data_IF_663677746608
#
_entry.id   IF_663677746608
#
_cell.length_a   1.000
_cell.length_b   1.000
_cell.length_c   1.000
_cell.angle_alpha   90.00
_cell.angle_beta   90.00
_cell.angle_gamma   90.00
#
_symmetry.space_group_name_H-M   'P 1'
#
loop_
_entity.id
_entity.type
_entity.pdbx_description
1 polymer ?
#
# COMPACT_ATOMS: atom_id res chain seq x y z
N UNK A 1 -26.80 31.62 41.25
CA UNK A 1 -25.90 30.65 41.62
C UNK A 1 -25.88 29.22 39.94
N UNK A 2 -25.64 29.85 39.26
CA UNK A 2 -25.72 29.01 37.67
C UNK A 2 -24.45 27.94 38.26
N UNK A 3 -24.92 26.73 38.18
CA UNK A 3 -23.93 25.43 38.18
C UNK A 3 -23.21 25.43 36.61
N UNK A 4 -22.06 25.72 36.21
CA UNK A 4 -21.85 25.44 35.30
C UNK A 4 -21.61 23.76 35.26
N UNK A 5 -22.39 23.16 34.36
CA UNK A 5 -21.72 21.17 34.50
C UNK A 5 -20.81 21.61 33.35
N UNK A 6 -19.20 20.96 33.56
CA UNK A 6 -18.11 20.67 33.27
C UNK A 6 -18.87 19.38 32.38
N UNK A 7 -18.56 19.65 31.24
CA UNK A 7 -19.01 18.51 30.46
C UNK A 7 -17.56 17.66 29.88
N UNK A 8 -17.14 16.38 30.86
CA UNK A 8 -15.68 15.99 31.13
C UNK A 8 -16.02 15.24 29.86
N UNK A 9 -15.31 15.41 28.29
CA UNK A 9 -15.36 14.61 27.33
C UNK A 9 -14.08 13.76 27.52
N UNK A 10 -14.55 12.60 28.12
CA UNK A 10 -13.79 11.55 28.59
C UNK A 10 -13.93 10.75 27.70
N UNK A 11 -13.03 10.51 26.42
CA UNK A 11 -13.70 9.31 25.36
C UNK A 11 -12.71 9.65 24.08
N UNK A 12 -11.51 9.96 24.03
CA UNK A 12 -10.75 10.56 22.81
C UNK A 12 -9.48 9.92 22.94
N UNK A 13 -8.67 9.27 24.16
CA UNK A 13 -7.59 8.28 24.18
C UNK A 13 -7.83 6.78 24.15
N UNK A 14 -9.20 5.82 24.31
CA UNK A 14 -9.39 4.36 23.94
C UNK A 14 -9.70 4.20 22.52
N UNK A 15 -9.88 5.53 21.61
CA UNK A 15 -10.55 4.95 20.11
C UNK A 15 -9.53 4.02 19.51
N UNK A 16 -9.68 3.05 19.43
CA UNK A 16 -8.79 2.08 18.34
C UNK A 16 -8.68 2.47 17.34
N UNK A 17 -9.32 3.65 16.33
CA UNK A 17 -8.88 3.62 14.45
C UNK A 17 -7.76 5.13 15.20
N UNK A 18 -7.71 6.08 16.36
CA UNK A 18 -7.22 6.81 16.22
C UNK A 18 -5.56 6.21 17.18
N UNK A 19 -5.75 5.42 17.56
CA UNK A 19 -4.53 4.83 18.12
C UNK A 19 -3.56 3.99 17.00
N UNK A 20 -5.06 3.78 16.15
CA UNK A 20 -3.79 3.12 15.12
C UNK A 20 -3.41 4.01 14.18
N UNK A 21 -4.22 5.43 13.66
CA UNK A 21 -3.76 6.65 13.04
C UNK A 21 -1.74 6.71 13.76
N UNK A 22 -2.23 7.19 14.94
CA UNK A 22 -1.19 6.84 15.59
C UNK A 22 0.18 6.45 15.93
N UNK A 23 -0.01 5.30 15.76
CA UNK A 23 1.02 3.89 15.69
C UNK A 23 1.45 4.40 13.81
N UNK A 24 0.72 4.50 13.08
CA UNK A 24 0.86 4.83 11.51
C UNK A 24 2.32 6.19 11.67
N UNK A 25 1.38 7.11 11.76
CA UNK A 25 1.70 8.37 11.70
C UNK A 25 3.16 8.49 12.30
N UNK A 26 3.28 8.06 13.73
CA UNK A 26 4.77 7.54 13.95
C UNK A 26 6.07 7.05 13.06
N UNK A 27 5.25 5.74 12.61
CA UNK A 27 5.99 4.95 11.98
C UNK A 27 6.22 5.71 10.56
N UNK A 28 5.93 6.37 10.04
CA UNK A 28 6.23 7.14 9.38
C UNK A 28 6.76 8.41 9.33
N UNK A 29 6.97 8.96 10.40
CA UNK A 29 7.80 10.06 10.77
C UNK A 29 9.31 9.18 11.28
N UNK A 30 9.15 8.16 11.68
CA UNK A 30 10.55 7.87 11.72
C UNK A 30 11.48 6.56 10.61
N UNK A 31 10.13 6.67 9.62
CA UNK A 31 10.94 6.29 8.21
C UNK A 31 11.62 7.30 7.82
N UNK A 32 10.77 8.54 7.79
CA UNK A 32 11.46 9.79 7.31
C UNK A 32 12.38 10.09 7.65
N UNK A 33 12.41 10.50 8.96
CA UNK A 33 13.65 10.78 9.67
C UNK A 33 15.06 10.09 9.11
N UNK A 34 14.95 8.63 8.94
CA UNK A 34 15.60 8.06 8.80
C UNK A 34 16.14 8.12 7.37
N UNK A 35 15.35 7.71 6.69
CA UNK A 35 15.59 8.63 4.76
C UNK A 35 16.97 10.01 5.13
N UNK A 36 16.13 11.24 5.64
CA UNK A 36 16.32 12.44 5.88
C UNK A 36 18.25 12.52 6.51
N UNK A 37 18.11 11.90 7.48
CA UNK A 37 19.28 11.58 8.10
C UNK A 37 20.46 11.11 7.39
N UNK A 38 19.93 10.03 6.71
CA UNK A 38 21.39 9.47 5.53
C UNK A 38 21.57 10.40 4.26
N UNK A 39 20.52 10.86 3.91
CA UNK A 39 20.55 12.04 3.06
C UNK A 39 21.84 12.63 3.01
N UNK A 40 21.15 13.57 4.26
CA UNK A 40 22.03 14.43 4.55
C UNK A 40 23.50 14.90 4.45
N UNK A 41 23.36 13.48 4.69
CA UNK A 41 25.27 13.32 4.57
C UNK A 41 25.95 13.24 2.98
N UNK A 42 24.92 13.23 2.18
CA UNK A 42 25.32 13.14 0.70
C UNK A 42 25.40 14.61 0.38
N UNK A 43 24.66 15.70 0.64
CA UNK A 43 24.92 17.16 0.82
C UNK A 43 25.71 17.85 1.52
N UNK A 44 26.36 17.45 2.34
CA UNK A 44 27.91 17.77 2.60
C UNK A 44 28.81 17.89 1.73
N UNK A 45 29.32 18.97 1.59
CA UNK A 45 30.00 19.52 0.26
C UNK A 45 31.54 19.56 0.42
N UNK A 46 31.63 19.13 1.52
CA UNK A 46 33.51 18.62 2.10
C UNK A 46 33.62 17.14 2.14
N UNK A 47 32.84 16.04 1.93
CA UNK A 47 32.96 14.93 1.69
C UNK A 47 33.74 14.39 1.05
N UNK A 48 35.46 13.23 1.51
CA UNK A 48 36.33 12.48 0.34
C UNK A 48 35.37 12.10 -0.43
N UNK A 49 35.64 11.30 -1.52
CA UNK A 49 35.27 10.92 -2.44
C UNK A 49 34.82 9.31 -2.27
N UNK A 50 35.86 8.80 -1.16
CA UNK A 50 35.52 7.41 -0.55
C UNK A 50 34.15 7.28 0.52
N UNK A 51 34.05 8.66 1.08
CA UNK A 51 32.86 8.89 2.40
C UNK A 51 31.77 9.03 1.96
N UNK A 52 31.88 9.82 0.48
CA UNK A 52 30.75 9.80 0.01
C UNK A 52 29.99 8.73 -0.64
N UNK A 53 30.79 7.01 -1.59
CA UNK A 53 30.90 6.50 -1.93
C UNK A 53 29.93 5.52 -0.75
N UNK A 54 30.59 5.88 0.44
CA UNK A 54 29.48 4.93 1.96
C UNK A 54 28.41 5.42 1.98
N UNK A 55 28.58 6.75 2.41
CA UNK A 55 27.21 7.18 1.99
C UNK A 55 25.76 6.99 1.33
N UNK A 56 26.54 6.78 0.14
CA UNK A 56 25.63 6.64 -1.17
C UNK A 56 25.39 4.63 -0.39
N UNK A 57 26.11 4.13 -0.57
CA UNK A 57 25.59 2.58 -0.18
C UNK A 57 24.95 2.38 1.10
N UNK A 58 25.06 3.51 1.90
CA UNK A 58 24.59 3.23 3.14
C UNK A 58 22.98 4.04 2.98
N UNK A 59 22.69 4.56 2.17
CA UNK A 59 21.43 5.24 1.52
C UNK A 59 20.55 4.23 0.62
N UNK A 60 21.79 3.67 0.00
CA UNK A 60 20.44 2.51 -1.05
C UNK A 60 20.44 1.50 -0.59
N UNK A 61 21.50 0.91 0.48
CA UNK A 61 20.94 -0.15 1.53
C UNK A 61 19.83 0.03 2.07
N UNK A 62 19.55 0.97 2.73
CA UNK A 62 18.41 1.11 3.46
C UNK A 62 17.23 1.37 3.08
N UNK A 63 17.17 1.92 1.58
CA UNK A 63 16.01 2.00 1.15
C UNK A 63 15.57 0.95 0.12
N UNK A 64 16.81 -0.30 0.17
CA UNK A 64 16.41 -1.32 -0.78
C UNK A 64 15.78 -2.42 0.65
N UNK A 65 16.32 -2.04 1.80
CA UNK A 65 15.81 -3.53 3.13
C UNK A 65 14.78 -3.24 4.39
N UNK A 66 14.92 -1.43 3.49
CA UNK A 66 13.40 -0.77 4.61
C UNK A 66 12.73 -0.08 4.29
N UNK A 67 12.71 1.09 3.33
CA UNK A 67 11.86 1.61 2.79
C UNK A 67 11.08 1.14 1.46
N UNK A 68 11.32 0.54 0.80
CA UNK A 68 10.78 -0.47 -0.82
C UNK A 68 9.83 -1.33 0.27
N UNK A 69 10.45 -2.29 0.54
CA UNK A 69 9.17 -3.48 1.62
C UNK A 69 8.19 -2.48 2.78
N UNK A 70 8.88 -1.17 3.50
CA UNK A 70 7.70 -0.76 3.90
C UNK A 70 6.50 0.22 2.73
N UNK A 71 7.19 0.54 1.51
CA UNK A 71 6.28 1.12 0.31
C UNK A 71 5.18 -0.11 0.04
N UNK A 72 5.80 -1.36 -0.31
CA UNK A 72 5.14 -2.57 -0.84
C UNK A 72 4.00 -2.96 0.44
N UNK A 73 4.56 -3.15 1.31
CA UNK A 73 3.68 -3.52 2.45
C UNK A 73 2.64 -2.60 2.92
N UNK A 74 2.59 -1.63 2.85
CA UNK A 74 2.29 -0.16 2.98
C UNK A 74 0.82 -0.57 1.60
N UNK A 75 1.08 -0.51 0.64
CA UNK A 75 0.15 -0.91 -0.79
C UNK A 75 -0.55 -1.96 -0.19
N UNK A 76 -0.15 -3.09 -0.15
CA UNK A 76 -0.45 -4.24 0.52
C UNK A 76 -2.23 -4.04 1.41
N UNK A 77 -1.56 -3.58 2.47
CA UNK A 77 -1.98 -3.29 3.65
C UNK A 77 -2.61 -2.11 4.00
N UNK A 78 -2.90 -1.01 3.30
CA UNK A 78 -3.68 0.27 3.71
C UNK A 78 -4.06 0.52 2.17
N UNK A 79 -3.70 0.64 1.24
CA UNK A 79 -3.94 1.18 -0.54
C UNK A 79 -5.06 0.06 -0.97
N UNK A 80 -4.66 -0.71 -1.14
CA UNK A 80 -5.46 -2.22 -1.79
C UNK A 80 -6.76 -2.33 -1.02
N UNK A 81 -7.26 -2.16 0.68
CA UNK A 81 -8.77 -1.92 0.97
C UNK A 81 -9.66 -0.44 0.18
N UNK A 82 -8.25 0.50 0.07
CA UNK A 82 -9.11 2.13 -0.35
C UNK A 82 -8.90 1.85 -1.65
N UNK A 83 -8.45 1.54 -2.82
CA UNK A 83 -8.67 1.18 -4.12
C UNK A 83 -9.79 0.65 -4.53
N UNK A 84 -10.70 -0.16 -3.49
CA UNK A 84 -12.05 -0.98 -3.66
C UNK A 84 -13.24 -0.04 -3.53
N UNK A 85 -12.93 1.22 -2.99
CA UNK A 85 -13.97 2.07 -2.60
C UNK A 85 -13.38 3.24 -3.35
N UNK A 86 -14.90 4.09 -4.53
CA UNK A 86 -14.49 5.19 -5.38
C UNK A 86 -14.30 6.29 -4.76
N UNK A 87 -14.68 6.65 -3.54
CA UNK A 87 -14.12 8.06 -2.81
C UNK A 87 -12.47 7.88 -2.58
N UNK A 88 -12.10 6.62 -2.27
CA UNK A 88 -10.60 6.63 -2.60
C UNK A 88 -9.45 6.08 -3.28
N UNK A 89 -9.98 5.88 -4.35
CA UNK A 89 -9.12 5.01 -6.22
C UNK A 89 -8.53 5.75 -6.54
N UNK A 90 -8.93 7.33 -6.85
CA UNK A 90 -7.63 8.24 -7.36
C UNK A 90 -6.81 8.30 -6.54
N UNK A 91 -7.08 8.49 -4.87
CA UNK A 91 -6.08 9.20 -3.91
C UNK A 91 -4.81 7.83 -4.22
N UNK A 92 -5.17 6.28 -3.92
CA UNK A 92 -4.42 5.25 -4.15
C UNK A 92 -3.67 5.50 -5.22
N UNK A 93 -4.25 5.79 -6.88
CA UNK A 93 -3.40 5.63 -7.50
C UNK A 93 -2.66 6.89 -8.56
N UNK A 94 -3.04 7.84 -7.17
CA UNK A 94 -1.59 8.85 -7.17
C UNK A 94 -0.35 8.75 -6.33
N UNK A 95 -0.83 7.83 -5.42
CA UNK A 95 -0.19 7.48 -4.11
C UNK A 95 1.05 6.36 -4.48
N UNK A 96 0.11 4.99 -5.87
CA UNK A 96 1.10 4.29 -6.30
C UNK A 96 2.25 4.90 -7.35
N UNK A 97 1.72 6.20 -7.67
CA UNK A 97 2.50 6.56 -9.06
C UNK A 97 3.79 7.60 -8.09
N UNK A 98 4.08 7.96 -7.01
CA UNK A 98 4.90 8.38 -5.92
C UNK A 98 5.60 7.36 -5.38
N UNK A 99 5.05 6.19 -5.48
CA UNK A 99 5.90 4.84 -4.79
C UNK A 99 6.86 4.23 -6.06
N UNK A 100 6.51 4.87 -7.39
CA UNK A 100 7.40 4.68 -8.89
C UNK A 100 8.04 5.49 -8.92
N UNK A 101 7.83 6.79 -8.20
CA UNK A 101 8.91 7.72 -8.61
C UNK A 101 9.90 7.41 -7.90
N UNK A 102 9.78 7.11 -5.87
CA UNK A 102 10.43 6.73 -5.09
C UNK A 102 11.79 5.89 -5.47
N UNK A 103 10.53 4.66 -6.12
CA UNK A 103 11.92 3.41 -6.59
C UNK A 103 12.91 3.83 -7.53
N UNK A 104 12.02 4.55 -8.83
CA UNK A 104 13.17 4.79 -9.77
C UNK A 104 14.14 5.89 -9.14
N UNK A 105 14.15 6.70 -7.86
CA UNK A 105 14.66 7.41 -7.71
C UNK A 105 15.87 6.62 -6.71
N UNK A 106 15.18 5.55 -6.37
CA UNK A 106 16.47 4.62 -5.56
C UNK A 106 17.06 4.19 -6.72
N UNK A 107 16.75 3.70 -7.67
CA UNK A 107 17.78 2.81 -9.02
C UNK A 107 18.59 4.02 -9.34
N UNK A 108 18.47 5.24 -9.77
CA UNK A 108 18.89 5.93 -9.71
C UNK A 108 19.93 6.63 -8.87
N UNK A 109 19.49 6.52 -7.79
CA UNK A 109 21.05 6.81 -6.45
C UNK A 109 21.88 5.33 -6.33
N UNK A 110 21.84 4.50 -6.96
CA UNK A 110 22.28 2.96 -6.58
C UNK A 110 23.32 3.01 -8.13
N UNK A 111 22.83 3.51 -9.35
CA UNK A 111 23.76 3.65 -10.61
C UNK A 111 24.18 5.35 -10.68
N UNK A 112 24.11 5.78 -9.51
CA UNK A 112 24.52 7.45 -9.71
C UNK A 112 26.32 7.19 -9.59
N UNK A 113 27.09 8.06 -10.79
CA UNK A 113 28.54 7.72 -11.40
C UNK A 113 29.15 8.61 -11.04
N UNK A 114 28.39 10.29 -10.16
CA UNK A 114 28.86 11.50 -9.76
C UNK A 114 28.37 11.80 -8.81
N UNK A 115 28.87 12.61 -7.74
CA UNK A 115 27.93 13.34 -6.64
C UNK A 115 26.83 14.05 -6.96
N UNK A 116 26.61 14.68 -7.61
CA UNK A 116 25.56 15.52 -8.44
C UNK A 116 24.39 14.92 -8.29
N UNK A 117 24.62 13.70 -9.38
CA UNK A 117 23.27 12.92 -9.20
C UNK A 117 23.05 11.73 -8.07
N UNK A 118 24.00 11.80 -7.81
CA UNK A 118 23.57 10.55 -6.07
C UNK A 118 23.35 12.31 -5.30
N UNK A 119 23.33 13.15 -4.89
CA UNK A 119 22.53 14.35 -4.05
C UNK A 119 21.46 14.24 -4.77
N UNK A 120 21.10 14.55 -6.26
CA UNK A 120 19.83 14.89 -6.97
C UNK A 120 18.54 13.47 -6.92
N UNK A 121 19.40 12.24 -6.98
CA UNK A 121 18.56 10.98 -6.42
C UNK A 121 18.20 10.95 -5.06
N UNK A 122 18.80 11.80 -4.19
CA UNK A 122 18.90 11.10 -2.97
C UNK A 122 18.05 12.40 -2.49
N UNK A 123 17.94 13.32 -2.95
CA UNK A 123 16.55 14.60 -2.60
C UNK A 123 15.35 13.86 -2.92
N UNK A 124 15.11 13.83 -4.25
CA UNK A 124 14.43 12.88 -4.95
C UNK A 124 13.80 11.65 -4.24
N UNK A 125 14.25 11.07 -3.86
CA UNK A 125 13.77 9.82 -2.49
C UNK A 125 13.15 10.84 -1.49
N UNK A 126 14.05 11.48 -0.78
CA UNK A 126 13.40 12.02 0.58
C UNK A 126 12.23 13.05 0.37
N UNK A 127 12.25 14.19 -0.61
CA UNK A 127 11.50 15.33 -1.04
C UNK A 127 9.75 14.49 -1.51
N UNK A 128 10.12 13.47 -2.33
CA UNK A 128 8.80 12.66 -2.76
C UNK A 128 8.42 11.89 -1.84
N UNK A 129 8.99 11.00 -0.78
CA UNK A 129 8.76 10.41 -0.06
C UNK A 129 8.12 10.99 1.65
N UNK A 130 8.46 12.13 1.61
CA UNK A 130 7.87 13.10 2.70
C UNK A 130 6.56 13.48 2.17
N UNK A 131 6.06 13.98 0.66
CA UNK A 131 4.44 14.31 0.38
C UNK A 131 3.67 13.06 0.32
N UNK A 132 4.39 12.05 -0.52
CA UNK A 132 3.69 10.96 -0.04
C UNK A 132 3.11 10.42 1.51
N UNK A 133 4.13 10.34 2.44
CA UNK A 133 3.81 10.33 3.80
C UNK A 133 2.79 11.36 3.96
N UNK A 134 2.72 12.46 4.12
CA UNK A 134 2.22 13.53 4.56
C UNK A 134 0.56 13.25 4.05
N UNK A 135 0.20 13.11 2.60
CA UNK A 135 -0.88 12.69 1.86
C UNK A 135 -1.46 11.38 2.65
N UNK A 136 -0.18 10.49 2.66
CA UNK A 136 -1.29 8.92 3.64
C UNK A 136 -1.65 9.69 5.19
N UNK A 137 -0.92 10.47 5.87
CA UNK A 137 -1.49 10.21 6.70
C UNK A 137 -2.58 11.43 7.11
N UNK A 138 -2.59 12.79 6.46
CA UNK A 138 -3.60 14.06 6.41
C UNK A 138 -4.84 13.33 5.53
N UNK A 139 -4.73 12.41 4.85
CA UNK A 139 -6.02 12.12 3.67
C UNK A 139 -6.45 10.70 4.10
N UNK A 140 -5.35 9.31 3.26
CA UNK A 140 -5.92 8.40 3.30
C UNK A 140 -6.06 7.65 4.80
N UNK A 141 -5.47 7.55 5.95
CA UNK A 141 -5.61 6.72 7.07
C UNK A 141 -6.97 7.77 7.73
N UNK A 142 -7.25 8.63 7.53
CA UNK A 142 -8.43 9.64 8.43
C UNK A 142 -9.70 8.98 6.82
N UNK A 143 -9.60 8.65 5.98
CA UNK A 143 -10.42 8.25 4.86
C UNK A 143 -10.69 6.44 5.31
N UNK A 144 -9.68 5.85 5.55
CA UNK A 144 -10.28 4.52 6.11
C UNK A 144 -10.58 4.01 7.47
N UNK A 145 -10.26 5.33 8.20
CA UNK A 145 -11.11 5.05 9.35
C UNK A 145 -12.42 4.96 9.21
N UNK A 146 -13.04 5.93 8.39
CA UNK A 146 -14.43 6.03 7.74
C UNK A 146 -14.92 5.02 6.55
N UNK A 147 -14.44 4.72 6.18
CA UNK A 147 -14.75 3.73 5.21
C UNK A 147 -15.23 2.34 5.76
N UNK A 148 -16.48 1.63 5.38
CA UNK A 148 -17.28 0.81 5.78
C UNK A 148 -16.34 -0.27 5.28
N UNK A 149 -16.21 -1.36 5.62
CA UNK A 149 -15.47 -2.67 5.84
C UNK A 149 -13.84 -2.71 5.54
N UNK A 150 -13.45 -1.40 5.87
CA UNK A 150 -11.91 -1.20 5.92
C UNK A 150 -12.29 -1.03 7.98
N UNK A 151 -11.17 -2.04 8.46
CA UNK A 151 -11.09 -1.93 10.13
C UNK A 151 -9.69 -1.10 9.89
N UNK A 152 -9.38 -0.04 10.10
CA UNK A 152 -7.95 0.72 10.42
C UNK A 152 -6.99 0.06 11.40
N UNK A 153 -7.71 -0.42 12.40
CA UNK A 153 -6.66 -1.22 13.39
C UNK A 153 -6.52 -2.85 12.95
N UNK A 154 -6.99 -3.41 12.00
CA UNK A 154 -6.43 -4.46 11.44
C UNK A 154 -6.09 -3.87 10.67
N UNK A 155 -6.17 -3.42 9.84
CA UNK A 155 -4.81 -2.80 8.57
C UNK A 155 -3.95 -2.67 8.79
N UNK A 156 -4.03 -1.24 10.20
CA UNK A 156 -2.65 -1.23 10.88
C UNK A 156 -1.63 -2.68 11.26
N UNK A 157 -2.47 -3.70 11.83
CA UNK A 157 -1.80 -5.00 12.49
C UNK A 157 -1.52 -5.55 11.05
N UNK A 158 -2.34 -5.48 10.19
CA UNK A 158 -1.33 -6.22 8.95
C UNK A 158 -0.46 -5.72 8.58
N UNK A 159 0.19 -4.51 8.29
CA UNK A 159 1.20 -3.71 8.03
C UNK A 159 2.26 -4.24 8.79
N UNK A 160 2.06 -4.01 10.04
CA UNK A 160 3.24 -4.48 11.45
C UNK A 160 3.17 -5.97 10.94
N UNK A 161 2.52 -7.10 10.77
CA UNK A 161 2.84 -8.53 10.38
C UNK A 161 3.70 -8.71 9.19
N UNK A 162 3.29 -7.85 8.26
CA UNK A 162 3.81 -8.24 6.70
C UNK A 162 5.48 -7.63 7.18
N UNK A 163 5.10 -6.02 7.65
CA UNK A 163 7.05 -5.96 8.16
C UNK A 163 7.68 -7.10 9.03
N UNK A 164 7.26 -7.88 9.68
CA UNK A 164 7.94 -8.37 10.39
C UNK A 164 7.95 -9.81 9.70
N UNK A 165 7.67 -9.95 8.16
CA UNK A 165 8.13 -11.00 7.54
C UNK A 165 6.82 -12.43 8.01
N UNK A 166 5.99 -12.20 8.39
CA UNK A 166 4.94 -12.91 8.93
C UNK A 166 3.96 -12.93 8.09
N UNK A 167 3.25 -14.27 7.53
CA UNK A 167 2.16 -13.96 6.32
C UNK A 167 0.91 -13.28 6.83
N UNK A 168 0.11 -12.92 6.10
CA UNK A 168 -1.04 -12.78 6.55
C UNK A 168 -2.09 -13.90 6.35
N UNK A 169 -3.37 -14.47 7.21
CA UNK A 169 -4.44 -14.53 7.11
C UNK A 169 -5.18 -14.54 6.16
N UNK A 170 -5.78 -15.74 4.99
CA UNK A 170 -6.36 -15.32 4.04
C UNK A 170 -7.49 -16.16 4.02
N UNK A 171 -8.67 -15.74 3.24
CA UNK A 171 -10.35 -16.45 3.45
C UNK A 171 -9.86 -17.11 2.02
N UNK A 172 -10.34 -18.90 2.28
CA UNK A 172 -10.35 -19.56 0.79
C UNK A 172 -11.68 -19.27 0.12
N UNK A 173 -12.92 -18.70 0.86
CA UNK A 173 -14.10 -18.02 0.04
C UNK A 173 -13.91 -16.80 0.85
N UNK A 174 -14.94 -15.97 0.53
CA UNK A 174 -15.77 -14.84 0.05
C UNK A 174 -16.82 -14.85 0.12
N UNK A 175 -18.09 -15.11 0.97
CA UNK A 175 -19.69 -15.39 0.34
C UNK A 175 -20.18 -13.78 0.54
N UNK A 176 -20.48 -12.52 -0.78
CA UNK A 176 -20.36 -11.32 -0.37
C UNK A 176 -22.40 -11.46 -0.33
N UNK A 177 -23.04 -12.59 -0.46
CA UNK A 177 -24.30 -12.02 -0.29
C UNK A 177 -24.51 -12.03 0.95
N UNK A 178 -23.83 -12.13 2.31
CA UNK A 178 -23.50 -12.35 3.83
C UNK A 178 -22.95 -10.80 4.31
N UNK A 179 -21.77 -10.06 3.25
CA UNK A 179 -21.92 -8.74 3.94
C UNK A 179 -22.66 -7.79 2.83
N UNK A 180 -22.64 -6.39 4.05
CA UNK A 180 -23.62 -5.46 3.31
C UNK A 180 -22.86 -4.71 2.11
N UNK A 181 -23.71 -4.33 1.16
CA UNK A 181 -23.25 -3.36 0.03
C UNK A 181 -21.99 -2.57 -0.09
N UNK A 182 -21.88 -1.81 0.92
CA UNK A 182 -20.87 -0.55 0.70
C UNK A 182 -19.78 -1.06 1.52
N UNK A 183 -19.61 -2.34 2.50
CA UNK A 183 -18.63 -3.32 2.82
C UNK A 183 -17.50 -4.08 1.60
N UNK A 184 -18.47 -4.73 0.64
CA UNK A 184 -17.74 -5.50 0.04
C UNK A 184 -16.07 -5.40 -0.62
N UNK A 185 -16.58 -4.52 -1.45
CA UNK A 185 -15.45 -4.51 -2.28
C UNK A 185 -14.33 -3.60 -1.32
N UNK A 186 -13.99 -3.29 -0.24
CA UNK A 186 -12.86 -2.87 0.15
C UNK A 186 -12.57 -4.16 1.01
N UNK A 187 -13.13 -5.06 1.29
CA UNK A 187 -13.31 -6.78 2.24
C UNK A 187 -12.52 -7.21 1.23
N UNK A 188 -13.34 -7.29 -0.27
CA UNK A 188 -12.65 -8.09 -1.20
C UNK A 188 -11.41 -7.51 -1.81
N UNK A 189 -11.00 -6.52 -1.70
CA UNK A 189 -9.57 -5.72 -2.34
C UNK A 189 -8.32 -6.11 -1.22
N UNK A 190 -9.35 -5.79 -0.05
CA UNK A 190 -8.18 -6.24 1.13
C UNK A 190 -7.72 -7.72 0.94
N UNK A 191 -8.23 -8.69 0.61
CA UNK A 191 -8.06 -10.60 0.74
C UNK A 191 -7.02 -10.64 -0.11
N UNK A 192 -7.41 -9.80 -1.50
CA UNK A 192 -6.81 -9.89 -2.74
C UNK A 192 -5.22 -9.53 -2.54
N UNK A 193 -5.26 -8.25 -1.21
CA UNK A 193 -3.94 -7.95 -1.08
C UNK A 193 -3.49 -8.96 -0.05
N UNK A 194 -3.57 -9.84 0.69
CA UNK A 194 -3.03 -10.59 1.48
C UNK A 194 -2.68 -12.36 0.76
N UNK A 195 -3.02 -12.44 -0.37
CA UNK A 195 -2.57 -13.56 -0.96
C UNK A 195 -1.12 -13.38 -2.14
N UNK A 196 -0.08 -14.49 -1.59
CA UNK A 196 1.07 -14.70 -2.15
C UNK A 196 0.47 -14.96 -3.86
N UNK A 197 2.32 -14.84 -4.67
CA UNK A 197 1.93 -14.93 -6.01
C UNK A 197 1.48 -16.22 -6.08
N UNK A 198 0.59 -16.61 -6.90
CA UNK A 198 0.06 -17.82 -7.52
C UNK A 198 -1.31 -18.38 -6.48
N UNK A 199 -1.29 -17.84 -5.15
CA UNK A 199 -2.58 -17.84 -4.39
C UNK A 199 -3.89 -17.41 -5.05
N UNK A 200 -5.04 -18.28 -4.14
CA UNK A 200 -6.46 -17.32 -4.85
C UNK A 200 -7.48 -17.62 -3.76
N UNK A 201 -8.45 -16.78 -3.87
CA UNK A 201 -9.81 -17.18 -3.09
C UNK A 201 -10.96 -17.09 -3.97
N UNK A 202 -12.38 -17.96 -3.47
CA UNK A 202 -13.01 -18.22 -4.62
C UNK A 202 -14.26 -16.98 -3.82
N UNK A 203 -14.44 -16.26 -4.85
CA UNK A 203 -15.94 -14.64 -4.38
C UNK A 203 -17.09 -15.56 -4.43
N UNK A 204 -17.87 -15.54 -3.72
CA UNK A 204 -19.65 -16.32 -4.35
C UNK A 204 -20.44 -14.99 -3.89
N UNK A 205 -21.03 -15.00 -5.51
CA UNK A 205 -21.85 -13.80 -5.42
C UNK A 205 -23.49 -14.27 -5.67
N UNK A 206 -24.67 -13.52 -5.90
CA UNK A 206 -25.76 -13.66 -6.26
C UNK A 206 -25.87 -13.03 -7.84
N UNK A 207 -24.97 -12.26 -8.21
CA UNK A 207 -24.68 -12.13 -9.98
C UNK A 207 -23.99 -12.25 -10.59
N UNK A 208 -23.99 -12.02 -11.62
CA UNK A 208 -22.10 -11.67 -12.57
C UNK A 208 -21.67 -10.64 -12.23
N UNK A 209 -20.42 -10.83 -11.07
CA UNK A 209 -19.63 -9.64 -10.68
C UNK A 209 -18.66 -8.90 -11.77
N UNK A 210 -19.27 -8.42 -12.78
CA UNK A 210 -19.07 -7.76 -14.15
C UNK A 210 -18.39 -6.63 -13.82
N UNK A 211 -19.05 -5.47 -12.90
CA UNK A 211 -18.58 -4.79 -12.38
C UNK A 211 -17.43 -4.66 -11.49
N UNK A 212 -17.23 -5.80 -10.57
CA UNK A 212 -15.99 -5.61 -9.94
C UNK A 212 -15.17 -5.88 -10.59
N UNK A 213 -14.86 -6.91 -11.25
CA UNK A 213 -13.88 -7.72 -12.74
C UNK A 213 -13.39 -5.98 -13.00
N UNK A 214 -14.05 -5.13 -13.84
CA UNK A 214 -13.67 -3.62 -14.13
C UNK A 214 -12.82 -3.15 -13.38
N UNK A 215 -13.12 -3.09 -11.86
CA UNK A 215 -12.14 -1.94 -10.79
C UNK A 215 -11.17 -3.15 -10.72
N UNK A 216 -10.76 -4.58 -10.40
CA UNK A 216 -10.20 -5.05 -10.45
C UNK A 216 -8.67 -4.96 -11.67
N UNK A 217 -9.15 -4.74 -12.53
CA UNK A 217 -8.67 -4.48 -14.07
C UNK A 217 -8.42 -3.43 -14.14
N UNK A 218 -8.61 -1.92 -13.00
CA UNK A 218 -8.03 -0.47 -12.68
C UNK A 218 -7.06 -0.66 -11.98
N UNK A 219 -7.15 -0.97 -10.65
CA UNK A 219 -6.23 -1.54 -9.71
C UNK A 219 -5.45 -2.15 -9.98
N UNK A 220 -5.38 -3.38 -10.05
CA UNK A 220 -4.07 -3.68 -10.62
C UNK A 220 -4.43 -4.44 -11.96
N UNK A 221 -3.66 -3.74 -12.90
CA UNK A 221 -3.72 -4.06 -14.24
C UNK A 221 -2.90 -5.35 -14.42
N UNK A 222 -2.76 -6.50 -15.09
CA UNK A 222 -2.16 -7.75 -15.38
C UNK A 222 -1.27 -8.44 -14.05
N UNK A 223 -2.30 -7.90 -13.00
CA UNK A 223 -1.31 -8.97 -11.97
C UNK A 223 -2.79 -9.82 -11.22
N UNK A 224 -3.77 -10.18 -11.93
CA UNK A 224 -4.79 -11.37 -11.57
C UNK A 224 -5.19 -12.46 -12.27
N UNK A 225 -5.97 -13.00 -12.04
CA UNK A 225 -6.97 -14.02 -12.67
C UNK A 225 -8.13 -14.14 -12.27
N UNK A 226 -8.82 -14.18 -13.28
CA UNK A 226 -10.35 -14.56 -13.03
C UNK A 226 -10.62 -15.40 -13.22
N UNK A 227 -10.87 -16.31 -12.73
CA UNK A 227 -11.73 -17.91 -13.77
C UNK A 227 -13.31 -18.17 -13.03
N UNK A 228 -14.32 -18.08 -13.93
CA UNK A 228 -15.51 -18.69 -13.74
C UNK A 228 -15.77 -19.86 -13.31
N UNK A 229 -16.02 -20.72 -12.05
CA UNK A 229 -16.32 -21.95 -11.67
C UNK A 229 -17.75 -21.77 -11.47
N UNK A 230 -18.49 -21.62 -11.29
CA UNK A 230 -19.96 -21.15 -11.73
C UNK A 230 -20.68 -19.61 -12.04
N UNK A 231 -21.38 -20.20 -12.95
CA UNK A 231 -22.34 -19.08 -13.87
C UNK A 231 -23.25 -19.05 -13.86
N UNK A 232 -24.08 -18.56 -12.65
CA UNK A 232 -25.64 -18.13 -12.95
C UNK A 232 -26.51 -19.07 -12.54
N UNK A 233 -27.75 -19.26 -12.98
CA UNK A 233 -28.41 -17.66 -12.79
C UNK A 233 -28.72 -16.78 -11.32
N UNK A 234 -28.42 -18.08 -10.14
CA UNK A 234 -28.93 -17.45 -8.79
C UNK A 234 -27.43 -17.63 -7.64
N UNK A 235 -26.64 -18.14 -8.69
CA UNK A 235 -25.50 -18.28 -7.80
C UNK A 235 -23.87 -18.57 -8.64
N UNK A 236 -23.00 -17.32 -8.32
CA UNK A 236 -21.98 -16.92 -9.40
C UNK A 236 -20.69 -17.22 -8.32
N UNK A 237 -20.34 -18.04 -8.91
CA UNK A 237 -18.56 -18.51 -8.43
C UNK A 237 -17.39 -17.78 -8.78
N UNK A 238 -16.26 -17.32 -8.44
CA UNK A 238 -15.24 -16.83 -9.33
C UNK A 238 -14.24 -17.12 -8.63
N UNK A 239 -13.45 -17.74 -9.16
CA UNK A 239 -11.93 -18.09 -8.55
C UNK A 239 -10.75 -16.86 -8.76
N UNK A 240 -10.60 -15.52 -7.80
CA UNK A 240 -9.33 -14.74 -7.71
C UNK A 240 -8.11 -15.06 -7.53
N UNK A 241 -7.06 -15.40 -8.43
CA UNK A 241 -6.22 -15.59 -8.47
C UNK A 241 -4.80 -14.18 -8.15
N UNK A 242 -4.08 -14.06 -7.55
CA UNK A 242 -2.80 -13.27 -8.01
C UNK A 242 -1.79 -14.10 -8.57
N UNK A 243 -1.37 -13.05 -9.96
CA UNK A 243 -0.41 -13.72 -10.65
C UNK A 243 0.93 -14.01 -10.03
N UNK A 244 1.41 -14.99 -10.47
CA UNK A 244 3.21 -15.57 -10.23
C UNK A 244 3.99 -14.33 -11.30
N UNK A 245 5.10 -13.94 -10.70
CA UNK A 245 5.61 -13.14 -11.59
C UNK A 245 6.35 -13.53 -13.18
N UNK A 246 6.35 -15.32 -12.63
CA UNK A 246 6.36 -16.14 -13.72
C UNK A 246 5.27 -15.77 -14.98
N UNK A 247 4.08 -15.78 -15.08
CA UNK A 247 2.49 -16.33 -15.54
C UNK A 247 2.53 -14.26 -16.11
N UNK A 248 3.02 -13.61 -15.30
CA UNK A 248 2.69 -12.18 -16.00
C UNK A 248 3.91 -11.79 -16.93
N UNK A 249 5.11 -12.00 -17.40
CA UNK A 249 6.26 -11.98 -18.11
C UNK A 249 5.60 -12.90 -19.04
N UNK A 250 5.08 -13.76 -19.29
CA UNK A 250 4.47 -14.81 -20.32
C UNK A 250 3.27 -13.85 -21.14
N UNK A 251 2.32 -13.41 -20.38
CA UNK A 251 1.42 -12.27 -21.51
C UNK A 251 2.06 -11.20 -22.02
N UNK A 252 2.81 -10.67 -21.37
CA UNK A 252 3.48 -9.15 -22.06
C UNK A 252 4.37 -9.68 -23.30
N UNK A 253 5.01 -11.29 -23.48
CA UNK A 253 5.58 -11.72 -24.82
C UNK A 253 4.62 -12.16 -26.17
N UNK A 254 3.18 -12.24 -25.27
CA UNK A 254 2.09 -12.62 -26.51
C UNK A 254 1.31 -11.44 -27.17
N UNK A 255 1.52 -10.15 -26.77
CA UNK A 255 0.78 -9.18 -27.57
C UNK A 255 1.86 -8.39 -28.29
N UNK A 256 2.75 -8.81 -28.53
CA UNK A 256 3.37 -8.22 -30.21
C UNK A 256 3.40 -9.18 -31.09
N UNK A 257 1.95 -9.62 -31.96
CA UNK A 257 2.35 -9.69 -33.24
C UNK A 257 1.70 -8.97 -34.08
N UNK A 258 1.38 -8.56 -35.29
CA UNK A 258 1.88 -7.54 -36.40
C UNK A 258 0.29 -7.30 -37.00
#
# INVERSE_FOLDING_TARGET
MTSTSDVYIEGTQDDPHRQAQIRLSKRNDQLLAKASSKAALLTELRLEPRDRQAAQAELAGFCADELLPYLDATDQALYAPAAGAAPTRLLVRALRIQHGIIAGSVVALDTASSADKARAAARSVVTTLAACLEIQNAVLVPALAELPGADLTLLAEDLETMLSGAQLEKPDEIDVRRIPHGERHPRIFGSYARLAPGESFVLVNNHDPKPLRREFDAAFPDQFEWNYLEAGPKRWRVRIGRLSAHTARCRTIGTRNP
#
